data_IF_018424131956
#
_entry.id   IF_018424131956
#
_cell.length_a   1.000
_cell.length_b   1.000
_cell.length_c   1.000
_cell.angle_alpha   90.00
_cell.angle_beta   90.00
_cell.angle_gamma   90.00
#
_symmetry.space_group_name_H-M   'P 1'
#
loop_
_entity.id
_entity.type
_entity.pdbx_description
1 polymer ?
#
# COMPACT_ATOMS: atom_id res chain seq x y z
N UNK A 1 -3.13 -0.10 4.67
CA UNK A 1 -4.02 0.51 4.66
C UNK A 1 -4.96 0.37 3.36
N UNK A 2 -5.87 -0.89 3.84
CA UNK A 2 -6.94 -1.28 3.07
C UNK A 2 -8.19 -0.70 3.97
N UNK A 3 -8.82 0.25 3.15
CA UNK A 3 -10.50 0.60 3.89
C UNK A 3 -11.19 -0.34 4.53
N UNK A 4 -11.43 -0.81 5.49
CA UNK A 4 -12.82 -1.57 6.30
C UNK A 4 -13.67 -0.50 5.82
N UNK A 5 -14.84 -0.74 4.96
CA UNK A 5 -16.14 -0.16 5.30
C UNK A 5 -16.98 -1.94 5.09
N UNK A 6 -16.80 -2.68 5.89
CA UNK A 6 -18.26 -3.83 5.80
C UNK A 6 -19.51 -2.73 6.47
N UNK A 7 -20.11 -1.82 6.27
CA UNK A 7 -21.63 -1.78 6.53
C UNK A 7 -22.49 -2.94 7.21
N UNK A 8 -23.33 -2.40 8.13
CA UNK A 8 -23.80 -3.58 8.42
C UNK A 8 -24.78 -3.47 8.14
N UNK A 9 -25.17 -4.58 7.82
CA UNK A 9 -26.47 -4.96 6.78
C UNK A 9 -28.17 -5.20 8.16
N UNK A 10 -28.70 -3.79 7.87
CA UNK A 10 -29.61 -4.03 8.66
C UNK A 10 -30.73 -4.68 8.71
N UNK A 11 -31.27 -5.75 9.32
CA UNK A 11 -31.80 -6.49 8.76
C UNK A 11 -33.51 -6.70 8.89
N UNK A 12 -33.89 -5.52 8.53
CA UNK A 12 -35.39 -4.82 8.77
C UNK A 12 -35.59 -3.92 7.25
N UNK A 13 -35.39 -5.23 6.07
CA UNK A 13 -36.15 -5.04 4.23
C UNK A 13 -37.22 -4.81 4.78
N UNK A 14 -38.39 -4.53 4.78
CA UNK A 14 -39.65 -4.73 4.87
C UNK A 14 -40.35 -5.45 3.62
N UNK A 15 -41.00 -6.03 3.00
CA UNK A 15 -41.52 -6.98 1.97
C UNK A 15 -41.58 -5.71 0.77
N UNK A 16 -41.78 -5.09 0.99
CA UNK A 16 -41.74 -3.64 -0.07
C UNK A 16 -40.22 -2.81 -0.60
N UNK A 17 -38.92 -3.28 0.53
CA UNK A 17 -38.02 -3.25 -0.65
C UNK A 17 -37.58 -4.78 -1.28
N UNK A 18 -37.90 -5.80 -0.45
CA UNK A 18 -37.10 -6.77 -1.64
C UNK A 18 -37.73 -6.74 -3.02
N UNK A 19 -39.37 -6.61 -2.97
CA UNK A 19 -40.06 -6.24 -4.04
C UNK A 19 -39.35 -5.30 -4.90
N UNK A 20 -39.24 -4.05 -4.37
CA UNK A 20 -38.37 -3.28 -5.48
C UNK A 20 -36.75 -3.87 -5.73
N UNK A 21 -36.11 -4.23 -4.99
CA UNK A 21 -34.76 -5.07 -5.90
C UNK A 21 -35.10 -6.10 -6.45
N UNK A 22 -36.16 -6.59 -6.52
CA UNK A 22 -36.45 -7.76 -7.53
C UNK A 22 -36.95 -7.26 -8.80
N UNK A 23 -37.76 -6.46 -8.74
CA UNK A 23 -37.93 -5.61 -10.29
C UNK A 23 -37.05 -4.87 -10.68
N UNK A 24 -35.95 -4.35 -9.99
CA UNK A 24 -34.95 -3.58 -10.48
C UNK A 24 -34.24 -4.08 -11.30
N UNK A 25 -34.06 -5.78 -10.39
CA UNK A 25 -33.34 -7.17 -11.28
C UNK A 25 -33.73 -7.23 -12.56
N UNK A 26 -34.99 -7.58 -12.45
CA UNK A 26 -35.94 -7.90 -14.26
C UNK A 26 -35.24 -6.83 -14.90
N UNK A 27 -35.95 -5.53 -14.42
CA UNK A 27 -35.76 -4.47 -15.54
C UNK A 27 -34.44 -4.16 -16.15
N UNK A 28 -33.71 -4.38 -14.64
CA UNK A 28 -31.72 -4.48 -15.35
C UNK A 28 -31.87 -5.61 -16.30
N UNK A 29 -31.89 -6.64 -16.20
CA UNK A 29 -32.24 -8.02 -16.94
C UNK A 29 -32.45 -7.63 -18.52
N UNK A 30 -34.30 -7.42 -18.46
CA UNK A 30 -34.58 -6.98 -19.86
C UNK A 30 -33.78 -5.83 -19.98
N UNK A 31 -33.35 -4.79 -19.83
CA UNK A 31 -32.62 -3.91 -20.48
C UNK A 31 -31.79 -3.87 -20.69
N UNK A 32 -30.82 -5.10 -20.31
CA UNK A 32 -29.71 -5.87 -20.80
C UNK A 32 -29.67 -6.76 -21.55
N UNK A 33 -30.74 -7.33 -21.80
CA UNK A 33 -30.74 -8.34 -23.21
C UNK A 33 -31.17 -7.38 -24.09
N UNK A 34 -32.21 -6.55 -23.84
CA UNK A 34 -32.30 -5.54 -25.28
C UNK A 34 -31.43 -4.44 -25.76
N UNK A 35 -30.84 -4.18 -25.37
CA UNK A 35 -29.20 -3.44 -25.54
C UNK A 35 -28.43 -4.47 -25.73
N UNK A 36 -28.53 -5.64 -25.49
CA UNK A 36 -27.23 -6.97 -26.02
C UNK A 36 -28.14 -7.20 -27.55
N UNK A 37 -29.12 -7.25 -27.85
CA UNK A 37 -29.68 -7.59 -29.15
C UNK A 37 -29.26 -6.42 -30.35
N UNK A 38 -29.84 -5.28 -29.47
CA UNK A 38 -29.44 -3.86 -30.58
C UNK A 38 -28.21 -3.45 -30.87
N UNK A 39 -27.63 -3.45 -29.74
CA UNK A 39 -26.39 -2.81 -30.01
C UNK A 39 -24.98 -3.46 -29.76
N UNK A 40 -25.65 -4.88 -29.71
CA UNK A 40 -24.29 -6.07 -29.64
C UNK A 40 -23.81 -6.27 -28.30
N UNK A 41 -22.86 -7.00 -27.60
CA UNK A 41 -21.73 -6.90 -26.85
C UNK A 41 -21.05 -5.92 -25.69
N UNK A 42 -21.47 -5.48 -24.41
CA UNK A 42 -20.17 -4.56 -24.38
C UNK A 42 -19.15 -4.80 -24.36
N UNK A 43 -18.46 -3.94 -24.32
CA UNK A 43 -16.92 -3.86 -24.45
C UNK A 43 -16.30 -4.45 -23.65
N UNK A 44 -16.80 -4.76 -22.36
CA UNK A 44 -16.09 -5.89 -21.32
C UNK A 44 -16.18 -7.08 -21.64
N UNK A 45 -17.67 -7.81 -21.96
CA UNK A 45 -18.07 -8.82 -22.76
C UNK A 45 -17.14 -9.45 -23.90
N UNK A 46 -17.09 -7.95 -24.61
CA UNK A 46 -15.98 -8.52 -25.88
C UNK A 46 -14.61 -8.83 -25.30
N UNK A 47 -14.23 -8.45 -24.43
CA UNK A 47 -12.51 -8.29 -23.83
C UNK A 47 -12.95 -9.93 -23.25
N UNK A 48 -13.66 -10.22 -22.43
CA UNK A 48 -13.67 -11.44 -21.81
C UNK A 48 -13.74 -12.99 -22.95
N UNK A 49 -14.45 -12.68 -24.03
CA UNK A 49 -14.58 -13.27 -24.54
C UNK A 49 -13.10 -13.50 -25.46
N UNK A 50 -12.32 -12.53 -25.80
CA UNK A 50 -11.41 -12.65 -26.27
C UNK A 50 -9.95 -12.73 -25.85
N UNK A 51 -10.31 -12.81 -24.11
CA UNK A 51 -9.26 -13.41 -23.77
C UNK A 51 -9.38 -14.64 -22.95
N UNK A 52 -10.63 -15.12 -22.80
CA UNK A 52 -11.04 -17.02 -22.49
C UNK A 52 -10.34 -17.82 -23.89
N UNK A 53 -10.70 -16.60 -25.58
CA UNK A 53 -10.17 -17.40 -26.49
C UNK A 53 -8.48 -17.48 -26.25
N UNK A 54 -7.96 -16.16 -26.21
CA UNK A 54 -6.48 -16.49 -26.24
C UNK A 54 -5.70 -17.32 -25.00
N UNK A 55 -6.80 -17.73 -24.05
CA UNK A 55 -6.36 -18.43 -22.57
C UNK A 55 -6.11 -19.82 -23.40
N UNK A 56 -7.49 -20.51 -23.96
CA UNK A 56 -7.56 -21.57 -24.81
C UNK A 56 -6.54 -21.75 -26.06
N UNK A 57 -6.30 -20.59 -26.46
CA UNK A 57 -4.85 -20.93 -27.45
C UNK A 57 -3.85 -21.12 -27.24
N UNK A 58 -3.46 -20.59 -26.16
CA UNK A 58 -1.96 -20.89 -25.21
C UNK A 58 -2.16 -21.97 -24.51
N UNK A 59 -2.84 -22.81 -23.84
CA UNK A 59 -3.29 -23.92 -23.54
C UNK A 59 -2.99 -25.02 -24.16
N UNK A 60 -3.03 -24.83 -25.70
CA UNK A 60 -3.45 -25.78 -26.67
C UNK A 60 -1.98 -26.00 -27.10
N UNK A 61 -1.25 -24.54 -27.31
CA UNK A 61 0.29 -24.81 -27.71
C UNK A 61 1.41 -24.78 -26.34
N UNK A 62 0.90 -25.20 -25.33
CA UNK A 62 2.04 -25.32 -23.87
C UNK A 62 1.13 -26.79 -24.49
N UNK A 63 0.18 -27.79 -24.47
CA UNK A 63 0.44 -28.94 -24.39
C UNK A 63 1.05 -29.80 -25.42
N UNK A 64 1.00 -28.90 -27.17
CA UNK A 64 1.58 -29.33 -28.08
C UNK A 64 3.40 -29.22 -27.71
N UNK A 65 3.82 -28.26 -27.23
CA UNK A 65 5.24 -27.72 -26.90
C UNK A 65 5.74 -28.83 -25.72
N UNK A 66 4.96 -28.64 -24.52
CA UNK A 66 4.50 -30.15 -23.96
C UNK A 66 5.89 -31.74 -24.39
N UNK A 67 4.39 -32.29 -25.29
CA UNK A 67 4.74 -33.18 -25.80
C UNK A 67 6.10 -33.26 -26.79
N UNK A 68 6.19 -32.15 -27.19
CA UNK A 68 7.07 -32.15 -28.24
C UNK A 68 8.62 -32.21 -27.21
N UNK A 69 8.90 -31.19 -26.24
CA UNK A 69 9.50 -31.35 -25.47
C UNK A 69 9.94 -33.46 -24.54
N UNK A 70 8.70 -33.50 -24.32
CA UNK A 70 9.15 -34.90 -23.82
C UNK A 70 9.46 -35.93 -24.89
N UNK A 71 8.58 -35.77 -26.14
CA UNK A 71 9.36 -36.95 -27.44
C UNK A 71 11.09 -36.21 -27.28
N UNK A 72 11.38 -35.32 -27.63
CA UNK A 72 12.82 -34.87 -27.36
C UNK A 72 13.88 -35.10 -26.14
N UNK A 73 13.43 -35.31 -24.95
CA UNK A 73 13.78 -36.07 -23.47
C UNK A 73 13.86 -37.68 -23.85
N UNK A 74 12.97 -38.13 -24.37
CA UNK A 74 13.35 -39.23 -24.74
C UNK A 74 13.51 -39.33 -25.70
N UNK A 75 14.18 -39.26 -26.60
CA UNK A 75 15.01 -39.46 -27.68
C UNK A 75 16.15 -38.92 -27.16
N UNK A 76 16.50 -38.47 -26.65
CA UNK A 76 17.25 -37.42 -25.97
C UNK A 76 18.28 -39.43 -25.35
N UNK A 77 17.58 -39.51 -23.98
CA UNK A 77 17.55 -40.76 -23.33
C UNK A 77 17.52 -42.41 -23.87
N UNK A 78 17.33 -42.01 -25.34
CA UNK A 78 17.69 -43.54 -26.06
C UNK A 78 18.56 -43.72 -26.55
N UNK A 79 19.15 -42.24 -27.13
CA UNK A 79 20.44 -42.18 -27.66
C UNK A 79 21.46 -42.81 -26.73
N UNK A 80 22.13 -43.78 -26.97
CA UNK A 80 23.32 -44.49 -26.27
C UNK A 80 24.51 -43.36 -26.18
N UNK A 81 24.24 -42.47 -25.12
CA UNK A 81 25.40 -41.31 -24.55
C UNK A 81 26.88 -41.68 -24.48
N UNK A 82 27.04 -43.12 -25.29
CA UNK A 82 28.40 -43.37 -25.72
C UNK A 82 28.43 -43.20 -26.85
N UNK A 83 29.46 -41.61 -26.85
CA UNK A 83 30.12 -41.39 -27.58
C UNK A 83 30.75 -42.59 -28.41
N UNK A 84 30.80 -42.37 -29.47
CA UNK A 84 32.09 -43.77 -29.71
C UNK A 84 33.54 -44.22 -29.57
N UNK A 85 33.81 -43.15 -29.02
CA UNK A 85 35.30 -42.79 -28.03
C UNK A 85 35.61 -43.48 -26.78
N UNK A 86 34.25 -43.45 -26.31
CA UNK A 86 34.13 -43.63 -24.57
C UNK A 86 33.41 -45.27 -24.31
N UNK A 87 33.89 -46.04 -23.83
CA UNK A 87 33.31 -47.41 -23.06
C UNK A 87 32.79 -46.90 -21.89
N UNK A 88 30.93 -47.38 -22.18
CA UNK A 88 30.36 -47.41 -20.76
C UNK A 88 30.66 -47.25 -19.54
N UNK A 89 31.71 -48.04 -18.92
CA UNK A 89 32.49 -48.15 -17.77
C UNK A 89 33.28 -47.42 -17.77
N UNK A 90 33.64 -46.05 -18.48
CA UNK A 90 34.32 -44.92 -18.48
C UNK A 90 33.19 -43.76 -18.06
N UNK A 91 31.99 -43.60 -18.71
CA UNK A 91 31.12 -42.62 -18.27
C UNK A 91 30.69 -42.69 -17.16
N UNK A 92 30.79 -41.02 -16.62
CA UNK A 92 30.52 -40.78 -14.94
C UNK A 92 28.89 -41.59 -14.74
N UNK A 93 28.89 -41.81 -14.03
CA UNK A 93 27.40 -42.32 -13.26
C UNK A 93 26.33 -40.93 -13.41
N UNK A 94 25.63 -40.23 -14.56
CA UNK A 94 25.04 -39.11 -13.99
C UNK A 94 23.77 -39.51 -13.19
N UNK A 95 22.56 -40.49 -13.25
CA UNK A 95 22.53 -40.63 -12.08
C UNK A 95 22.79 -40.36 -10.79
N UNK A 96 23.82 -40.55 -10.40
CA UNK A 96 24.47 -40.41 -9.02
C UNK A 96 24.74 -39.33 -8.93
N UNK A 97 25.87 -38.11 -9.87
CA UNK A 97 25.57 -36.87 -9.99
C UNK A 97 24.57 -35.88 -9.98
N UNK A 98 23.58 -36.19 -10.24
CA UNK A 98 22.17 -35.53 -10.57
C UNK A 98 21.63 -35.74 -9.20
N UNK A 99 21.84 -37.14 -8.48
CA UNK A 99 20.83 -37.08 -6.94
C UNK A 99 21.88 -36.35 -6.15
N UNK A 100 23.52 -35.97 -6.40
CA UNK A 100 24.40 -35.55 -5.47
C UNK A 100 24.18 -33.86 -5.43
N UNK A 101 23.85 -33.30 -6.94
CA UNK A 101 23.22 -32.06 -7.19
C UNK A 101 21.58 -31.80 -6.29
N UNK A 102 20.69 -32.79 -6.84
CA UNK A 102 19.67 -32.42 -6.09
C UNK A 102 19.67 -32.51 -4.50
N UNK A 103 20.49 -32.78 -3.73
CA UNK A 103 20.52 -32.90 -2.81
C UNK A 103 21.63 -32.02 -2.16
N UNK A 104 22.70 -31.20 -2.72
CA UNK A 104 23.61 -30.20 -2.34
C UNK A 104 22.15 -28.99 -2.77
N UNK A 105 21.16 -28.61 -3.46
CA UNK A 105 20.60 -27.84 -3.75
C UNK A 105 19.48 -28.01 -2.53
N UNK A 106 18.98 -29.03 -2.30
CA UNK A 106 18.14 -29.37 -1.43
C UNK A 106 18.72 -28.60 0.33
N UNK A 107 19.85 -28.85 0.29
CA UNK A 107 20.79 -28.38 1.76
C UNK A 107 21.07 -27.01 1.83
N UNK A 108 20.98 -26.35 0.65
CA UNK A 108 21.05 -24.68 0.12
C UNK A 108 19.67 -24.31 0.49
N UNK A 109 18.78 -24.36 -0.07
CA UNK A 109 17.39 -24.17 0.51
C UNK A 109 17.06 -24.27 1.70
N UNK A 110 17.14 -25.35 2.31
CA UNK A 110 17.12 -25.56 3.71
C UNK A 110 17.96 -24.52 5.02
N UNK A 111 19.22 -24.56 4.16
CA UNK A 111 20.18 -23.44 4.96
C UNK A 111 19.34 -22.21 5.09
N UNK A 112 19.05 -21.54 3.67
CA UNK A 112 18.50 -20.19 3.42
C UNK A 112 17.34 -20.06 4.22
N UNK A 113 16.24 -21.49 4.05
CA UNK A 113 15.08 -20.99 5.34
C UNK A 113 15.77 -21.29 6.60
N UNK A 114 16.78 -21.79 7.32
CA UNK A 114 16.76 -21.38 8.98
C UNK A 114 17.41 -19.65 8.89
N UNK A 115 18.39 -19.74 7.67
CA UNK A 115 18.52 -18.21 7.90
C UNK A 115 17.48 -16.72 7.86
N UNK A 116 16.51 -17.02 7.19
CA UNK A 116 15.33 -16.55 6.88
C UNK A 116 14.40 -16.22 8.00
N UNK A 117 14.21 -17.78 8.86
CA UNK A 117 13.94 -17.31 9.87
C UNK A 117 14.50 -16.82 11.13
N UNK A 118 15.59 -17.26 11.29
CA UNK A 118 16.47 -16.73 12.55
C UNK A 118 16.46 -15.18 12.45
N UNK A 119 16.27 -14.67 10.71
CA UNK A 119 16.33 -12.78 10.62
C UNK A 119 14.90 -12.47 11.47
N UNK A 120 13.54 -13.28 10.99
CA UNK A 120 12.23 -12.90 11.07
C UNK A 120 12.49 -12.81 12.98
N UNK A 121 12.78 -14.27 13.43
CA UNK A 121 12.84 -14.14 14.98
C UNK A 121 13.76 -12.84 15.48
N UNK A 122 14.85 -12.66 15.00
CA UNK A 122 15.63 -11.57 15.51
C UNK A 122 15.01 -10.11 15.23
N UNK A 123 14.08 -9.91 14.17
CA UNK A 123 13.09 -9.03 13.99
C UNK A 123 11.85 -9.10 14.52
N UNK A 124 11.53 -10.05 15.22
CA UNK A 124 10.09 -9.85 15.98
C UNK A 124 10.68 -9.98 17.86
N UNK A 125 12.20 -10.33 17.93
CA UNK A 125 12.41 -10.11 19.62
C UNK A 125 13.13 -8.58 19.81
N UNK A 126 13.25 -8.03 18.57
CA UNK A 126 14.30 -6.87 18.96
C UNK A 126 13.12 -5.78 19.71
N UNK A 127 13.71 -4.98 20.54
CA UNK A 127 12.92 -4.05 21.27
C UNK A 127 12.64 -3.18 19.96
N UNK A 128 11.31 -2.15 19.68
CA UNK A 128 11.11 -1.33 19.25
C UNK A 128 12.09 -0.19 19.48
N UNK A 129 12.64 0.38 18.30
CA UNK A 129 13.65 1.77 18.73
C UNK A 129 13.44 2.87 19.76
N UNK A 130 11.58 2.62 19.83
CA UNK A 130 11.28 3.59 20.56
C UNK A 130 9.94 3.13 21.17
N UNK A 131 10.16 2.73 22.53
CA UNK A 131 8.62 2.46 23.02
C UNK A 131 7.68 3.64 22.67
N UNK A 132 6.32 3.05 22.35
CA UNK A 132 4.88 3.73 22.23
C UNK A 132 5.00 4.67 23.79
N UNK A 133 5.72 4.54 25.15
CA UNK A 133 5.25 5.49 26.05
C UNK A 133 6.21 6.35 25.66
N UNK A 134 7.69 6.71 25.11
CA UNK A 134 8.28 7.41 25.35
C UNK A 134 8.43 8.40 24.24
N UNK A 135 7.58 7.92 22.85
CA UNK A 135 6.94 8.49 21.70
C UNK A 135 5.81 9.34 22.42
N UNK A 136 5.07 8.84 22.93
CA UNK A 136 4.18 9.81 23.62
C UNK A 136 4.73 10.68 24.43
N UNK A 137 5.23 10.41 25.37
CA UNK A 137 6.09 11.10 25.99
C UNK A 137 6.67 12.28 25.28
N UNK A 138 7.28 12.21 24.08
CA UNK A 138 8.11 13.16 23.44
C UNK A 138 6.75 14.27 22.50
N UNK A 139 5.27 13.30 22.38
CA UNK A 139 4.13 14.64 22.07
C UNK A 139 3.90 15.83 22.67
N UNK A 140 4.11 14.82 23.89
CA UNK A 140 3.26 15.70 25.41
C UNK A 140 4.69 16.87 25.91
N UNK A 141 5.62 16.54 25.58
CA UNK A 141 6.78 17.53 25.21
C UNK A 141 6.84 18.41 24.61
N UNK A 142 6.16 18.30 23.57
CA UNK A 142 6.25 19.31 22.15
C UNK A 142 4.98 20.11 22.31
N UNK A 143 3.82 19.63 22.44
CA UNK A 143 2.76 19.70 23.16
C UNK A 143 3.08 21.40 24.39
N UNK A 144 3.69 21.00 25.34
CA UNK A 144 3.58 21.70 26.34
C UNK A 144 4.78 23.30 25.86
N UNK A 145 5.89 22.26 25.14
CA UNK A 145 6.40 23.55 24.60
C UNK A 145 5.82 24.51 23.51
N UNK A 146 4.58 24.06 22.82
CA UNK A 146 3.95 24.68 22.19
C UNK A 146 3.35 25.94 23.09
N UNK A 147 2.96 25.39 23.72
CA UNK A 147 1.81 26.28 25.18
C UNK A 147 2.30 26.95 25.91
N UNK A 148 4.01 26.76 25.77
CA UNK A 148 4.73 27.97 26.45
C UNK A 148 4.97 28.89 25.33
N UNK A 149 5.89 29.01 24.56
CA UNK A 149 5.39 29.55 23.43
C UNK A 149 5.00 30.75 22.85
N UNK A 150 3.53 29.73 23.08
CA UNK A 150 2.46 30.39 22.79
C UNK A 150 1.93 31.66 24.40
N UNK A 151 1.94 31.25 25.15
CA UNK A 151 2.14 32.17 26.13
C UNK A 151 3.05 32.90 26.66
N UNK A 152 4.24 32.96 25.89
CA UNK A 152 5.50 33.94 26.21
C UNK A 152 5.12 34.85 24.88
N UNK A 153 4.77 34.51 23.62
CA UNK A 153 4.52 35.48 22.56
C UNK A 153 3.05 36.29 22.86
N UNK A 154 1.98 35.57 24.18
CA UNK A 154 1.16 36.54 24.34
C UNK A 154 1.70 37.55 25.37
N UNK A 155 2.21 37.10 26.31
CA UNK A 155 2.93 38.16 26.95
C UNK A 155 3.39 39.20 26.19
N UNK A 156 4.72 38.93 25.49
CA UNK A 156 5.53 40.23 24.80
C UNK A 156 4.14 40.65 23.94
N UNK A 157 3.23 40.59 23.63
CA UNK A 157 2.13 41.23 22.42
C UNK A 157 1.75 41.71 23.67
N UNK A 158 0.91 41.25 24.69
CA UNK A 158 0.48 42.32 25.75
C UNK A 158 1.91 43.78 26.16
N UNK A 159 3.11 43.23 26.66
CA UNK A 159 3.76 44.19 27.43
C UNK A 159 3.91 45.12 26.18
N UNK A 160 4.22 44.89 24.67
CA UNK A 160 4.23 45.94 23.51
C UNK A 160 2.74 46.92 23.28
N UNK A 161 1.62 46.23 23.85
CA UNK A 161 0.58 46.95 23.92
C UNK A 161 0.72 48.09 24.82
N UNK A 162 1.15 47.60 26.00
CA UNK A 162 1.20 48.42 26.98
C UNK A 162 2.11 49.72 27.38
N UNK A 163 3.16 49.59 26.13
CA UNK A 163 4.53 50.27 25.80
C UNK A 163 3.81 51.36 25.06
N UNK A 164 2.81 50.69 23.59
CA UNK A 164 2.55 51.45 22.75
C UNK A 164 0.81 52.56 23.50
N UNK A 165 0.58 52.10 24.39
CA UNK A 165 -0.17 52.81 24.62
C UNK A 165 0.30 54.07 25.66
N UNK A 166 1.58 53.89 26.77
CA UNK A 166 2.26 54.46 27.48
C UNK A 166 3.00 55.61 26.61
N UNK A 167 3.48 55.34 24.85
CA UNK A 167 4.11 56.64 23.85
C UNK A 167 2.34 57.50 23.57
N UNK A 168 1.67 56.66 23.04
CA UNK A 168 -0.10 57.25 23.01
C UNK A 168 -0.41 58.09 24.47
N UNK A 169 0.10 57.81 25.46
CA UNK A 169 -0.68 58.51 26.86
C UNK A 169 0.15 59.68 26.43
N UNK A 170 1.69 60.09 26.38
CA UNK A 170 2.75 60.66 26.10
C UNK A 170 1.85 61.81 24.90
N UNK A 171 2.07 61.49 24.07
CA UNK A 171 2.06 62.35 22.41
C UNK A 171 0.06 62.75 22.82
N UNK A 172 -0.74 62.36 23.20
CA UNK A 172 -1.80 62.73 23.44
C UNK A 172 -2.43 64.03 24.85
N UNK A 173 -1.25 64.18 25.34
CA UNK A 173 -1.65 65.77 26.20
C UNK A 173 -0.92 66.89 25.34
N UNK A 174 -2.13 67.33 25.60
CA UNK A 174 -2.15 68.31 24.95
C UNK A 174 -0.74 69.61 25.22
N UNK A 175 -0.19 70.02 24.22
CA UNK A 175 0.81 70.85 24.51
C UNK A 175 0.42 72.58 24.62
N UNK A 176 -0.73 72.82 25.31
CA UNK A 176 -0.95 74.14 25.80
C UNK A 176 -1.31 73.96 27.12
N UNK A 177 -0.48 74.41 27.90
CA UNK A 177 -0.33 75.40 29.18
C UNK A 177 0.84 76.38 29.44
N UNK A 178 1.74 76.96 28.43
CA UNK A 178 2.71 77.67 28.96
C UNK A 178 2.56 79.05 28.57
N UNK A 179 2.16 79.24 27.73
CA UNK A 179 1.75 80.98 27.39
C UNK A 179 0.62 81.64 27.34
N UNK A 180 -0.30 80.99 28.19
CA UNK A 180 -1.59 81.99 28.74
C UNK A 180 -1.31 82.85 29.63
N UNK A 181 -0.31 83.12 30.21
CA UNK A 181 0.51 83.95 31.45
C UNK A 181 1.10 85.34 30.94
N UNK A 182 1.40 86.09 30.02
CA UNK A 182 2.10 86.89 29.72
C UNK A 182 1.33 88.36 29.55
N UNK A 183 -0.25 88.02 29.09
CA UNK A 183 -1.02 89.48 28.72
C UNK A 183 -2.09 89.83 29.95
N UNK A 184 -1.43 90.18 31.40
CA UNK A 184 -2.41 91.45 31.90
C UNK A 184 -0.96 91.59 32.87
N UNK A 185 -0.25 92.79 32.47
CA UNK A 185 -0.17 93.75 33.05
C UNK A 185 -1.00 95.28 32.32
N UNK A 186 -1.89 96.12 33.60
CA UNK A 186 -2.27 97.24 32.96
C UNK A 186 -2.85 97.79 35.05
#
# INVERSE_FOLDING_TARGET
>A
MGLTSEDPVSPNGGRHTQFKEALKHELRARLSKTVRSNAGLSFDERIEIAAKAKHDETSKQELVQRKALQAAVEKGRSRPTSAPVRPSKLSPNQQAMLQERMKKMKEQEDEYKKQVQEMRQKMNTREPLFRLSDVQAGFEMLRQQQEEKRRELQQEEHERWEHLRAVEALFSKPLYNEYSLILTIR
#
